data_IF_597355218357
#
_entry.id   IF_597355218357
#
_cell.length_a   1.000
_cell.length_b   1.000
_cell.length_c   1.000
_cell.angle_alpha   90.00
_cell.angle_beta   90.00
_cell.angle_gamma   90.00
#
_symmetry.space_group_name_H-M   'P 1'
#
loop_
_entity.id
_entity.type
_entity.pdbx_description
1 polymer ?
#
# COMPACT_ATOMS: atom_id res chain seq x y z
N UNK A 1 36.75 22.55 15.45
CA UNK A 1 35.16 22.02 15.12
C UNK A 1 34.80 20.77 15.95
N UNK A 2 34.03 21.02 16.70
CA UNK A 2 33.35 19.74 17.85
C UNK A 2 32.45 18.91 16.80
N UNK A 3 33.14 17.56 16.59
CA UNK A 3 32.10 16.59 16.20
C UNK A 3 30.78 16.55 16.96
N UNK A 4 29.64 16.81 16.15
CA UNK A 4 28.47 16.68 16.00
C UNK A 4 28.22 15.04 16.61
N UNK A 5 27.96 14.32 17.54
CA UNK A 5 27.84 13.24 17.86
C UNK A 5 26.47 12.26 17.39
N UNK A 6 25.85 13.13 16.73
CA UNK A 6 24.60 12.77 15.74
C UNK A 6 25.73 12.33 14.54
N UNK A 7 26.59 13.02 14.07
CA UNK A 7 26.97 12.88 13.16
C UNK A 7 27.92 11.69 12.84
N UNK A 8 28.84 11.35 13.75
CA UNK A 8 29.94 10.69 13.65
C UNK A 8 28.66 8.83 13.69
N UNK A 9 27.58 8.83 14.74
CA UNK A 9 26.44 8.04 14.68
C UNK A 9 25.92 8.03 13.29
N UNK A 10 25.47 8.88 13.00
CA UNK A 10 24.90 8.61 11.44
C UNK A 10 25.62 8.50 9.99
N UNK A 11 26.94 8.46 9.97
CA UNK A 11 28.13 8.00 9.46
C UNK A 11 28.29 6.46 10.03
N UNK A 12 28.72 6.35 11.40
CA UNK A 12 28.77 4.50 11.38
C UNK A 12 27.65 3.32 10.64
N UNK A 13 26.12 4.31 10.90
CA UNK A 13 24.92 3.57 10.77
C UNK A 13 24.22 3.39 9.08
N UNK A 14 24.70 4.13 8.51
CA UNK A 14 24.47 5.37 7.31
C UNK A 14 24.03 4.19 6.37
N UNK A 15 24.01 2.61 5.94
CA UNK A 15 23.22 1.97 5.19
C UNK A 15 21.92 1.62 5.96
N UNK A 16 21.80 1.17 7.39
CA UNK A 16 20.75 1.23 7.66
C UNK A 16 19.74 2.69 8.00
N UNK A 17 20.09 3.56 8.33
CA UNK A 17 19.72 4.53 7.35
C UNK A 17 19.07 4.90 6.19
N UNK A 18 19.69 4.86 5.18
CA UNK A 18 18.90 4.65 3.83
C UNK A 18 18.10 3.45 3.87
N UNK A 19 18.28 2.19 4.29
CA UNK A 19 17.26 1.40 4.01
C UNK A 19 16.30 1.28 4.96
N UNK A 20 16.08 2.60 5.95
CA UNK A 20 15.01 2.78 6.36
C UNK A 20 14.08 3.69 5.20
N UNK A 21 14.89 4.79 5.05
CA UNK A 21 13.90 6.02 3.76
C UNK A 21 13.59 4.97 2.71
N UNK A 22 14.56 3.67 2.20
CA UNK A 22 14.24 2.89 0.81
C UNK A 22 12.91 2.36 1.53
N UNK A 23 12.65 1.55 2.91
CA UNK A 23 11.57 0.99 3.14
C UNK A 23 9.99 2.06 3.04
N UNK A 24 10.50 3.07 3.87
CA UNK A 24 9.24 4.10 3.60
C UNK A 24 9.12 4.52 2.41
N UNK A 25 9.66 4.89 1.27
CA UNK A 25 9.08 5.12 -0.11
C UNK A 25 8.71 3.95 -0.82
N UNK A 26 9.07 2.62 -0.23
CA UNK A 26 8.42 1.53 -0.80
C UNK A 26 6.21 1.43 -0.74
N UNK A 27 6.42 2.10 0.73
CA UNK A 27 5.42 2.38 1.31
C UNK A 27 4.55 3.54 0.31
N UNK A 28 5.36 4.58 -0.06
CA UNK A 28 4.59 5.50 -0.91
C UNK A 28 4.46 4.83 -1.90
N UNK A 29 5.02 4.16 -2.89
CA UNK A 29 4.66 3.45 -4.09
C UNK A 29 3.73 2.40 -4.00
N UNK A 30 3.15 1.94 -2.82
CA UNK A 30 1.76 1.38 -2.54
C UNK A 30 0.63 2.43 -3.06
N UNK A 31 0.69 3.72 -1.91
CA UNK A 31 -0.04 4.68 -2.27
C UNK A 31 -0.33 4.95 -3.34
N UNK A 32 1.01 5.02 -4.30
CA UNK A 32 0.68 5.50 -5.76
C UNK A 32 0.65 4.54 -6.85
N UNK A 33 0.67 3.28 -6.46
CA UNK A 33 0.10 2.31 -7.22
C UNK A 33 -1.19 1.33 -6.95
N UNK A 34 -1.93 2.00 -5.97
CA UNK A 34 -3.29 1.56 -5.27
C UNK A 34 -3.94 0.54 -6.34
N UNK A 35 -3.79 1.10 -6.94
CA UNK A 35 -5.36 0.68 -8.12
C UNK A 35 -4.31 0.13 -9.59
N UNK A 36 -3.51 -0.16 -9.60
CA UNK A 36 -2.69 -1.47 -10.06
C UNK A 36 -1.72 -2.65 -9.22
N UNK A 37 -3.01 -3.45 -9.60
CA UNK A 37 -2.84 -4.44 -8.77
C UNK A 37 -1.22 -5.05 -8.73
N UNK A 38 -0.51 -5.49 -9.67
CA UNK A 38 0.44 -6.32 -9.66
C UNK A 38 1.85 -5.03 -9.45
N UNK A 39 1.50 -4.07 -9.43
CA UNK A 39 2.68 -3.00 -8.78
C UNK A 39 2.30 -2.79 -7.26
N UNK A 40 1.35 -2.34 -7.20
CA UNK A 40 1.05 -2.37 -5.49
C UNK A 40 1.72 -3.56 -4.83
N UNK A 41 1.49 -5.16 -5.53
CA UNK A 41 1.75 -6.37 -4.90
C UNK A 41 3.77 -6.23 -4.74
N UNK A 42 4.03 -5.67 -5.97
CA UNK A 42 5.61 -5.39 -5.75
C UNK A 42 6.27 -4.38 -5.40
N UNK A 43 5.46 -3.38 -5.15
CA UNK A 43 6.12 -2.05 -4.07
C UNK A 43 6.17 -3.29 -2.43
N UNK A 44 4.57 -3.77 -2.01
CA UNK A 44 4.33 -4.69 -1.08
C UNK A 44 5.86 -5.49 -0.92
N UNK A 45 6.23 -6.60 -1.58
CA UNK A 45 7.30 -7.24 -1.70
C UNK A 45 8.59 -6.23 -1.69
N UNK A 46 8.87 -5.44 -2.27
CA UNK A 46 10.01 -5.16 -2.15
C UNK A 46 9.95 -3.90 -0.78
N UNK A 47 8.90 -3.42 -0.04
CA UNK A 47 8.70 -2.97 1.27
C UNK A 47 9.12 -4.04 2.23
N UNK A 48 8.58 -5.11 2.08
CA UNK A 48 8.67 -6.42 3.20
C UNK A 48 10.45 -6.84 3.05
N UNK A 49 11.45 -6.71 1.73
CA UNK A 49 12.56 -7.35 1.53
C UNK A 49 13.38 -6.01 2.36
N UNK A 50 13.00 -4.42 2.35
CA UNK A 50 13.84 -3.82 2.77
C UNK A 50 13.63 -3.54 4.46
N UNK A 51 12.72 -3.73 4.85
CA UNK A 51 12.06 -3.54 5.66
C UNK A 51 12.89 -4.85 7.03
N UNK A 52 13.17 -6.39 6.40
CA UNK A 52 13.82 -7.23 6.93
C UNK A 52 15.23 -6.94 7.21
N UNK A 53 15.70 -6.07 5.84
CA UNK A 53 17.26 -5.97 5.98
C UNK A 53 17.70 -4.80 6.98
N UNK A 54 16.88 -4.17 7.35
CA UNK A 54 17.33 -2.65 8.14
C UNK A 54 18.16 -3.51 9.12
N UNK A 55 17.42 -4.16 10.32
CA UNK A 55 18.15 -4.89 11.39
C UNK A 55 19.34 -6.18 10.86
N UNK A 56 19.65 -6.69 9.61
CA UNK A 56 20.59 -7.34 9.46
C UNK A 56 21.63 -6.50 9.13
N UNK A 57 21.48 -5.20 7.99
CA UNK A 57 22.55 -3.80 8.36
C UNK A 57 23.53 -3.74 9.22
N UNK A 58 21.76 -3.23 10.48
CA UNK A 58 22.21 -2.73 12.20
C UNK A 58 23.27 -3.27 12.58
N UNK A 59 22.97 -4.94 12.20
CA UNK A 59 24.11 -5.92 13.02
C UNK A 59 25.06 -5.85 12.50
N UNK A 60 25.47 -5.73 10.85
CA UNK A 60 26.60 -5.42 10.45
C UNK A 60 27.84 -4.46 11.03
N UNK A 61 27.13 -3.28 10.84
CA UNK A 61 27.34 -1.73 11.05
C UNK A 61 27.68 -2.01 12.70
N UNK A 62 27.50 -2.80 13.36
CA UNK A 62 28.00 -2.29 15.15
C UNK A 62 28.83 -3.85 15.59
N UNK A 63 29.12 -4.73 14.53
CA UNK A 63 29.98 -6.36 14.47
C UNK A 63 31.23 -5.80 15.00
N UNK A 64 31.88 -4.79 15.74
CA UNK A 64 32.81 -4.47 16.24
C UNK A 64 33.16 -4.19 17.64
N UNK A 65 31.73 -3.74 18.14
CA UNK A 65 31.45 -3.81 19.67
C UNK A 65 30.45 -4.66 19.64
N UNK A 66 30.73 -5.88 21.17
CA UNK A 66 30.52 -6.79 21.51
C UNK A 66 28.84 -6.50 22.38
N UNK A 67 28.98 -4.90 23.33
CA UNK A 67 28.00 -4.59 23.83
C UNK A 67 26.47 -3.92 23.23
N UNK A 68 26.60 -3.29 22.01
CA UNK A 68 26.10 -2.97 20.77
C UNK A 68 25.32 -4.50 20.25
N UNK A 69 26.20 -5.23 19.88
CA UNK A 69 25.65 -6.74 18.93
C UNK A 69 24.66 -7.15 20.21
N UNK A 70 24.93 -7.33 21.64
CA UNK A 70 23.84 -7.69 22.26
C UNK A 70 22.58 -6.96 22.66
N UNK A 71 22.49 -5.63 22.57
CA UNK A 71 21.40 -4.79 22.30
C UNK A 71 20.82 -5.27 20.66
N UNK A 72 21.24 -5.73 20.01
CA UNK A 72 20.88 -5.52 18.35
C UNK A 72 20.14 -6.85 18.62
N UNK A 73 20.30 -8.27 19.15
CA UNK A 73 20.12 -9.12 19.52
C UNK A 73 18.75 -9.27 20.01
N UNK A 74 18.69 -8.46 21.35
CA UNK A 74 17.75 -8.56 22.20
C UNK A 74 16.29 -7.23 21.36
N UNK A 75 16.60 -7.25 20.50
CA UNK A 75 16.29 -5.68 19.51
C UNK A 75 15.03 -6.85 18.78
N UNK A 76 16.19 -7.39 18.13
CA UNK A 76 15.52 -8.20 17.34
C UNK A 76 14.94 -9.50 17.87
N UNK A 77 14.99 -9.86 19.03
CA UNK A 77 14.28 -10.73 19.76
C UNK A 77 12.73 -10.19 20.15
N UNK A 78 12.68 -9.03 20.50
CA UNK A 78 11.85 -8.31 20.75
C UNK A 78 10.22 -7.66 19.25
N UNK A 79 11.16 -7.78 18.10
CA UNK A 79 10.69 -7.60 17.10
C UNK A 79 9.83 -8.95 16.48
N UNK A 80 10.86 -10.66 17.03
CA UNK A 80 10.48 -11.40 16.39
C UNK A 80 9.19 -11.74 17.39
N UNK A 81 8.86 -11.61 18.22
CA UNK A 81 7.65 -11.29 19.35
C UNK A 81 6.33 -10.45 18.88
N UNK A 82 6.65 -9.68 18.46
CA UNK A 82 5.40 -8.96 17.52
C UNK A 82 4.61 -9.59 16.85
N UNK A 83 3.33 -9.92 17.11
CA UNK A 83 2.41 -10.78 15.82
C UNK A 83 2.70 -10.06 14.80
N UNK A 84 2.77 -8.69 14.43
CA UNK A 84 2.79 -8.06 13.19
C UNK A 84 3.90 -8.35 12.46
N UNK A 85 5.04 -7.91 12.55
CA UNK A 85 6.61 -8.14 12.49
C UNK A 85 6.88 -9.33 12.47
N UNK A 86 6.39 -10.46 13.10
CA UNK A 86 6.54 -12.24 12.93
C UNK A 86 5.67 -12.45 11.49
N UNK A 87 4.27 -12.32 11.64
CA UNK A 87 4.00 -12.40 10.60
C UNK A 87 4.86 -11.91 9.32
N UNK A 88 5.10 -10.69 8.95
CA UNK A 88 5.30 -9.71 7.86
C UNK A 88 7.07 -10.33 7.13
N UNK A 89 7.44 -10.85 8.43
CA UNK A 89 8.71 -11.45 7.50
C UNK A 89 8.87 -12.84 7.55
N UNK A 90 7.58 -13.52 7.93
CA UNK A 90 7.45 -14.57 7.32
C UNK A 90 7.39 -15.12 5.70
N UNK A 91 6.12 -13.56 5.52
CA UNK A 91 5.41 -13.75 4.35
C UNK A 91 6.51 -12.98 3.46
N UNK A 92 7.37 -12.80 3.32
CA UNK A 92 8.81 -12.45 1.88
C UNK A 92 8.39 -13.98 1.14
N UNK A 93 8.48 -15.14 1.74
CA UNK A 93 8.53 -16.32 0.83
C UNK A 93 7.16 -16.50 -0.01
N UNK A 94 6.14 -15.99 0.22
CA UNK A 94 5.05 -16.67 0.35
C UNK A 94 3.80 -15.15 -0.99
N UNK A 95 4.37 -13.78 -0.17
CA UNK A 95 3.65 -12.69 -1.39
C UNK A 95 3.72 -12.79 -2.80
N UNK A 96 4.79 -13.70 -3.24
CA UNK A 96 4.79 -14.05 -4.67
C UNK A 96 3.63 -14.84 -5.31
N UNK A 97 2.87 -15.21 -4.35
CA UNK A 97 1.74 -16.07 -4.65
C UNK A 97 0.43 -14.71 -4.22
N UNK A 98 -0.28 -14.32 -5.38
CA UNK A 98 -1.13 -13.95 -5.51
C UNK A 98 -2.79 -14.20 -5.22
N UNK A 99 -2.58 -15.23 -3.88
CA UNK A 99 -4.01 -16.12 -3.31
C UNK A 99 -3.81 -15.24 -2.20
N UNK A 100 -2.76 -14.26 -1.41
CA UNK A 100 -2.64 -14.43 -0.09
C UNK A 100 -3.53 -12.75 0.02
N UNK A 101 -3.65 -11.87 -0.93
CA UNK A 101 -4.21 -10.67 -1.04
C UNK A 101 -5.83 -10.98 -0.96
N UNK A 102 -5.82 -12.10 -2.27
CA UNK A 102 -7.50 -12.07 -3.14
C UNK A 102 -8.59 -12.60 -2.11
N UNK A 103 -8.97 -13.06 -0.32
CA UNK A 103 -9.37 -13.62 0.53
C UNK A 103 -10.43 -11.79 1.14
N UNK A 104 -9.62 -11.67 1.71
CA UNK A 104 -9.78 -10.25 2.33
C UNK A 104 -9.86 -8.73 1.68
N UNK A 105 -9.33 -8.95 0.47
CA UNK A 105 -9.23 -7.53 -0.18
C UNK A 105 -10.66 -7.56 -1.12
N UNK A 106 -10.78 -6.33 -1.44
CA UNK A 106 -12.12 -5.84 -1.86
C UNK A 106 -11.81 -4.81 -3.13
N UNK A 107 -12.80 -4.73 -4.15
CA UNK A 107 -12.60 -3.80 -5.10
C UNK A 107 -13.83 -3.81 -5.44
N UNK A 108 -14.63 -2.66 -5.91
CA UNK A 108 -16.20 -3.00 -6.84
C UNK A 108 -15.88 -1.09 -7.42
N UNK A 109 -16.92 -1.07 -8.98
CA UNK A 109 -17.11 -0.22 -9.00
C UNK A 109 -18.15 0.53 -8.59
N UNK A 110 -18.51 1.62 -8.41
CA UNK A 110 -19.60 2.56 -7.71
C UNK A 110 -19.38 3.54 -8.02
N UNK A 111 -20.59 4.44 -7.33
CA UNK A 111 -20.62 5.93 -7.69
C UNK A 111 -20.31 6.91 -6.19
N UNK A 112 -19.21 8.19 -6.82
CA UNK A 112 -18.93 8.61 -5.57
C UNK A 112 -19.60 10.05 -5.71
N UNK A 113 -19.98 11.14 -4.94
CA UNK A 113 -20.82 11.80 -3.96
C UNK A 113 -19.45 12.93 -3.89
N UNK A 114 -18.57 14.09 -3.53
CA UNK A 114 -17.28 14.60 -3.44
C UNK A 114 -16.34 14.09 -2.48
N UNK A 115 -16.37 13.73 -1.35
CA UNK A 115 -15.32 12.50 -1.19
C UNK A 115 -15.82 10.94 -0.36
N UNK A 116 -16.54 10.37 -0.42
CA UNK A 116 -17.04 9.51 -0.57
C UNK A 116 -18.24 8.85 -1.15
N UNK A 117 -18.56 7.18 -1.37
CA UNK A 117 -19.50 6.56 -1.96
C UNK A 117 -20.91 6.89 -1.29
N UNK A 118 -21.65 7.08 -2.81
CA UNK A 118 -23.14 7.43 -2.28
C UNK A 118 -23.50 5.47 -2.58
N UNK A 119 -24.38 5.24 -1.09
CA UNK A 119 -24.72 3.71 -0.94
C UNK A 119 -25.42 3.16 -2.45
N UNK A 120 -24.80 2.19 -2.51
CA UNK A 120 -26.06 0.88 -1.90
C UNK A 120 -25.27 -0.67 -2.73
N UNK A 121 -24.63 -0.24 -3.68
CA UNK A 121 -24.64 -1.95 -4.54
C UNK A 121 -23.65 -1.25 -5.73
N UNK A 122 -22.20 -1.68 -5.67
CA UNK A 122 -20.99 -1.82 -6.06
C UNK A 122 -20.95 -3.14 -7.49
N UNK A 123 -20.73 -2.70 -8.39
CA UNK A 123 -20.15 -4.03 -9.30
C UNK A 123 -19.11 -4.55 -8.76
N UNK A 124 -18.97 -5.58 -8.29
CA UNK A 124 -17.98 -6.46 -7.29
C UNK A 124 -16.66 -6.73 -8.89
N UNK A 125 -15.39 -6.22 -8.91
CA UNK A 125 -14.42 -6.85 -9.20
C UNK A 125 -13.32 -7.96 -8.76
N UNK A 126 -12.74 -8.20 -9.89
CA UNK A 126 -11.39 -9.18 -8.72
C UNK A 126 -10.41 -8.01 -8.27
N UNK A 127 -10.42 -7.81 -7.05
CA UNK A 127 -9.33 -7.35 -6.20
C UNK A 127 -7.93 -7.47 -7.18
N UNK A 128 -7.77 -8.87 -7.50
CA UNK A 128 -6.12 -8.84 -8.46
C UNK A 128 -6.05 -7.97 -9.75
N UNK A 129 -7.20 -7.40 -10.07
CA UNK A 129 -7.47 -6.64 -11.51
C UNK A 129 -7.10 -5.15 -11.35
N UNK A 130 -6.69 -4.20 -12.29
CA UNK A 130 -6.63 -3.33 -12.36
C UNK A 130 -7.83 -2.48 -12.09
N UNK A 131 -7.72 -1.79 -11.32
CA UNK A 131 -8.65 -0.90 -11.39
C UNK A 131 -9.82 -0.20 -12.33
N UNK A 132 -8.39 -0.06 -14.02
CA UNK A 132 -9.37 0.46 -15.13
C UNK A 132 -9.89 -0.97 -16.09
N UNK A 133 -9.45 -1.78 -15.80
CA UNK A 133 -9.78 -3.17 -16.23
C UNK A 133 -11.17 -3.27 -15.76
N UNK A 134 -11.09 -3.59 -14.16
CA UNK A 134 -12.66 -3.61 -13.53
C UNK A 134 -13.63 -2.79 -14.00
N UNK A 135 -13.31 -1.50 -14.51
CA UNK A 135 -14.47 -0.33 -14.94
C UNK A 135 -15.09 -0.91 -16.45
N UNK A 136 -13.90 -0.75 -17.33
CA UNK A 136 -14.33 -1.19 -18.62
C UNK A 136 -14.98 -2.68 -18.30
N UNK A 137 -14.72 -3.55 -17.93
CA UNK A 137 -15.76 -4.87 -17.75
C UNK A 137 -17.14 -4.60 -17.47
N UNK A 138 -17.26 -3.48 -16.30
CA UNK A 138 -18.62 -3.22 -15.88
C UNK A 138 -19.37 -2.09 -17.31
N UNK A 139 -18.55 -1.43 -17.80
CA UNK A 139 -19.28 -0.43 -19.04
C UNK A 139 -19.45 -1.62 -20.47
N UNK A 140 -19.08 -2.36 -20.57
CA UNK A 140 -18.98 -3.68 -21.59
C UNK A 140 -20.25 -4.41 -21.14
N UNK A 141 -20.34 -4.26 -19.80
CA UNK A 141 -21.56 -5.01 -19.36
C UNK A 141 -22.79 -4.23 -19.88
N UNK A 142 -22.87 -3.05 -19.05
CA UNK A 142 -23.60 -2.13 -19.40
C UNK A 142 -24.01 -1.64 -20.61
N UNK A 143 -22.73 -1.78 -21.40
CA UNK A 143 -23.40 -1.33 -22.63
C UNK A 143 -24.29 -2.63 -23.72
N UNK A 144 -24.26 -3.65 -22.90
CA UNK A 144 -24.90 -4.76 -23.65
C UNK A 144 -26.09 -5.08 -23.09
N UNK A 145 -26.43 -4.39 -21.82
CA UNK A 145 -28.13 -4.53 -21.50
C UNK A 145 -27.63 -3.16 -20.82
N UNK A 146 -28.48 -3.00 -19.98
CA UNK A 146 -28.72 -1.68 -18.80
C UNK A 146 -27.91 -1.51 -18.02
N UNK A 147 -27.79 -0.37 -17.57
CA UNK A 147 -26.95 0.03 -16.36
C UNK A 147 -27.87 0.44 -15.26
N UNK A 148 -28.27 -1.50 -14.33
CA UNK A 148 -29.41 -1.35 -13.83
C UNK A 148 -29.05 -0.82 -11.82
N UNK A 149 -27.59 -0.58 -12.30
CA UNK A 149 -27.32 -0.15 -10.99
C UNK A 149 -27.11 1.56 -11.07
N UNK A 150 -26.95 2.04 -12.20
CA UNK A 150 -26.76 3.78 -12.10
C UNK A 150 -26.01 4.29 -12.15
N UNK A 151 -24.72 3.38 -12.00
CA UNK A 151 -23.25 3.50 -12.00
C UNK A 151 -22.55 4.52 -12.22
N UNK A 152 -22.76 4.05 -13.69
CA UNK A 152 -21.74 5.42 -15.33
C UNK A 152 -22.89 6.88 -15.13
N UNK A 153 -21.91 7.36 -14.47
CA UNK A 153 -22.35 9.13 -14.76
C UNK A 153 -21.25 9.27 -15.75
N UNK A 154 -22.21 9.99 -16.82
CA UNK A 154 -21.69 10.16 -17.91
C UNK A 154 -22.02 11.96 -18.52
N UNK A 155 -22.67 12.57 -17.20
CA UNK A 155 -22.92 14.09 -17.04
C UNK A 155 -21.65 14.95 -16.79
N UNK A 156 -21.41 16.23 -17.50
CA UNK A 156 -20.41 16.94 -17.08
C UNK A 156 -21.28 18.14 -15.88
N UNK A 157 -22.09 17.76 -15.19
CA UNK A 157 -22.75 19.03 -14.66
C UNK A 157 -22.20 19.82 -13.73
N UNK A 158 -21.19 19.58 -13.18
CA UNK A 158 -20.17 20.24 -12.50
C UNK A 158 -20.86 20.00 -10.57
N UNK A 159 -21.75 18.62 -10.49
CA UNK A 159 -22.71 18.01 -9.36
C UNK A 159 -21.88 17.28 -8.64
N UNK A 160 -20.76 17.35 -8.82
CA UNK A 160 -19.46 16.70 -8.13
C UNK A 160 -19.95 14.78 -7.70
N UNK A 161 -20.58 14.38 -8.97
CA UNK A 161 -20.66 13.19 -9.27
C UNK A 161 -19.77 12.50 -10.12
N UNK A 162 -19.17 11.34 -9.74
CA UNK A 162 -18.48 10.90 -10.56
C UNK A 162 -18.62 9.62 -10.72
N UNK A 163 -18.01 8.25 -11.59
CA UNK A 163 -18.31 7.13 -11.31
C UNK A 163 -16.73 6.51 -10.95
N UNK A 164 -16.71 5.68 -10.19
CA UNK A 164 -15.24 5.48 -9.13
C UNK A 164 -15.28 4.01 -8.85
N UNK A 165 -13.92 3.35 -9.04
CA UNK A 165 -13.43 2.13 -8.10
C UNK A 165 -13.01 2.50 -6.87
N UNK A 166 -14.02 1.76 -5.90
CA UNK A 166 -13.06 1.34 -4.27
C UNK A 166 -12.55 0.39 -4.31
N UNK A 167 -11.23 0.32 -3.93
CA UNK A 167 -10.34 -0.54 -3.46
C UNK A 167 -9.69 -0.74 -1.67
N UNK A 168 -9.88 -1.61 -1.62
CA UNK A 168 -9.78 -2.19 0.02
C UNK A 168 -8.37 -3.16 -0.18
N UNK A 169 -7.12 -3.04 0.26
CA UNK A 169 -5.95 -4.13 0.23
C UNK A 169 -5.93 -4.62 2.05
N UNK A 170 -6.13 -5.90 2.06
CA UNK A 170 -6.46 -6.30 3.52
C UNK A 170 -5.60 -8.10 3.08
N UNK A 171 -5.09 -8.47 4.50
CA UNK A 171 -4.98 -9.54 5.21
C UNK A 171 -5.39 -10.33 6.10
N UNK A 172 -6.08 -12.15 6.00
CA UNK A 172 -6.83 -12.42 6.74
C UNK A 172 -6.51 -12.54 8.30
N UNK A 173 -5.01 -12.20 8.39
CA UNK A 173 -4.61 -12.83 9.83
C UNK A 173 -4.89 -10.92 10.46
N UNK A 174 -5.00 -10.26 9.04
CA UNK A 174 -5.36 -8.53 9.99
C UNK A 174 -6.59 -8.01 9.36
N UNK A 175 -7.69 -8.51 9.53
CA UNK A 175 -9.31 -8.58 8.62
C UNK A 175 -9.56 -7.14 8.43
N UNK A 176 -8.95 -5.99 10.04
CA UNK A 176 -9.68 -4.86 10.66
C UNK A 176 -8.61 -4.28 9.96
N UNK A 177 -7.67 -3.63 9.61
CA UNK A 177 -6.56 -2.96 8.62
C UNK A 177 -6.16 -3.35 7.51
N UNK A 178 -5.84 -2.12 7.05
CA UNK A 178 -5.35 -1.79 5.43
C UNK A 178 -4.41 -2.52 5.73
N UNK A 179 -3.51 -3.29 4.11
CA UNK A 179 -2.18 -3.27 4.45
C UNK A 179 -1.23 -2.14 4.64
N UNK A 180 -1.44 -0.95 4.07
CA UNK A 180 -0.29 0.44 3.69
C UNK A 180 -0.61 0.83 5.21
N UNK A 181 -1.48 0.39 6.32
CA UNK A 181 -1.44 1.19 7.79
C UNK A 181 -0.76 -0.37 8.48
N UNK A 182 -0.57 -1.47 7.74
CA UNK A 182 0.17 -2.20 8.73
C UNK A 182 1.92 -2.32 8.41
N UNK A 183 1.96 -2.04 6.93
CA UNK A 183 3.32 -1.63 6.47
C UNK A 183 3.75 -0.40 7.25
N UNK A 184 3.25 0.78 7.73
CA UNK A 184 3.19 2.06 8.38
C UNK A 184 3.95 1.16 9.43
N UNK A 185 2.98 1.09 10.60
CA UNK A 185 3.07 0.54 11.58
C UNK A 185 4.26 -0.54 11.62
N UNK A 186 3.93 -1.31 11.08
CA UNK A 186 5.38 -1.75 11.17
C UNK A 186 6.75 -1.48 10.46
N UNK A 187 7.09 -0.50 9.78
CA UNK A 187 8.38 0.44 9.56
C UNK A 187 8.60 1.08 10.62
N UNK A 188 7.48 1.67 11.56
CA UNK A 188 7.40 2.70 12.99
C UNK A 188 7.92 1.79 13.93
N UNK A 189 7.96 0.79 14.12
CA UNK A 189 8.48 -0.77 15.17
C UNK A 189 9.74 -0.73 14.67
N UNK A 190 10.27 -1.31 13.51
CA UNK A 190 11.36 -1.58 13.20
C UNK A 190 12.89 0.10 13.15
N UNK A 191 12.05 0.66 12.74
CA UNK A 191 12.95 2.28 13.17
C UNK A 191 13.09 2.72 14.72
N UNK A 192 12.34 2.13 15.37
CA UNK A 192 12.39 2.46 16.44
C UNK A 192 13.11 1.38 17.02
N UNK A 193 13.53 0.40 16.79
CA UNK A 193 14.42 -0.86 17.33
C UNK A 193 15.58 -0.38 16.87
N UNK A 194 16.01 0.24 15.83
CA UNK A 194 17.21 0.84 15.10
C UNK A 194 17.68 2.30 15.78
N UNK A 195 16.63 3.09 15.98
CA UNK A 195 16.67 4.58 17.04
C UNK A 195 17.36 4.16 18.25
N UNK A 196 16.80 2.83 19.20
CA UNK A 196 16.88 2.41 20.80
C UNK A 196 18.46 1.77 20.38
N UNK A 197 19.09 1.62 18.79
CA UNK A 197 20.29 1.16 18.88
C UNK A 197 21.26 2.12 19.31
N UNK A 198 20.77 3.14 17.72
CA UNK A 198 21.35 4.44 17.47
C UNK A 198 21.67 5.30 19.37
N UNK A 199 20.91 5.26 19.78
CA UNK A 199 20.85 5.33 20.76
C UNK A 199 21.44 5.60 22.04
N UNK A 200 21.48 3.84 22.00
CA UNK A 200 22.71 3.47 23.01
C UNK A 200 24.28 3.92 22.80
N UNK A 201 24.38 4.68 21.43
CA UNK A 201 25.87 4.99 20.85
C UNK A 201 25.59 6.57 21.22
N UNK A 202 24.81 6.90 21.82
CA UNK A 202 24.89 8.35 22.36
C UNK A 202 23.78 9.62 21.23
N UNK A 203 22.92 8.78 19.81
CA UNK A 203 22.66 9.81 19.44
C UNK A 203 20.73 9.98 20.22
N UNK A 204 20.62 11.53 19.68
CA UNK A 204 19.33 11.47 20.14
C UNK A 204 18.44 12.30 18.98
N UNK A 205 17.44 10.88 18.79
CA UNK A 205 16.60 10.88 17.65
C UNK A 205 15.11 11.54 18.15
N UNK A 206 14.20 11.43 17.42
CA UNK A 206 12.87 11.90 17.75
C UNK A 206 11.90 10.53 17.23
N UNK A 207 11.09 10.16 17.70
CA UNK A 207 10.35 9.39 17.64
C UNK A 207 9.97 9.18 16.19
N UNK A 208 10.29 7.83 15.43
CA UNK A 208 10.00 8.09 14.03
C UNK A 208 8.52 7.91 13.97
N UNK A 209 7.37 8.47 13.04
CA UNK A 209 6.11 8.42 12.88
C UNK A 209 6.08 8.42 11.18
N UNK A 210 5.43 7.44 10.84
CA UNK A 210 5.14 7.98 8.94
C UNK A 210 3.31 7.94 8.82
N UNK A 211 3.30 9.24 7.96
CA UNK A 211 1.97 10.01 7.95
C UNK A 211 1.88 9.36 6.22
N UNK A 212 0.55 8.46 6.75
CA UNK A 212 -0.12 7.73 4.92
C UNK A 212 -1.20 9.17 4.80
N UNK A 213 -1.22 8.95 3.43
CA UNK A 213 -1.77 9.95 2.45
C UNK A 213 -3.80 9.33 2.87
N UNK A 214 -4.22 10.46 2.66
CA UNK A 214 -5.81 10.45 2.63
C UNK A 214 -6.40 8.95 2.55
N UNK A 215 -7.14 8.47 3.49
CA UNK A 215 -7.85 6.92 2.28
C UNK A 215 -8.97 7.17 1.03
N UNK A 216 -9.83 8.32 1.56
CA UNK A 216 -10.44 8.86 0.70
C UNK A 216 -9.80 8.88 -0.97
N UNK A 217 -8.50 9.46 -0.69
CA UNK A 217 -7.91 10.03 -1.82
C UNK A 217 -7.13 8.63 -2.79
N UNK A 218 -6.53 7.65 -1.65
CA UNK A 218 -5.95 6.31 -2.23
C UNK A 218 -6.68 5.33 -2.96
N UNK A 219 -7.87 5.31 -1.57
CA UNK A 219 -9.00 3.93 -1.75
C UNK A 219 -9.71 4.02 -3.73
N UNK A 220 -9.95 5.30 -3.51
CA UNK A 220 -10.64 5.83 -4.63
C UNK A 220 -10.07 6.27 -6.04
N UNK A 221 -10.21 5.18 -6.96
CA UNK A 221 -10.09 6.16 -8.89
C UNK A 221 -11.45 6.57 -8.91
N UNK A 222 -11.23 7.88 -9.26
CA UNK A 222 -12.09 8.84 -9.62
C UNK A 222 -11.84 8.84 -11.31
N UNK A 223 -13.32 8.32 -12.65
CA UNK A 223 -13.28 8.53 -13.47
C UNK A 223 -13.77 9.72 -14.13
N UNK A 224 -13.39 10.25 -14.90
CA UNK A 224 -14.14 11.35 -15.87
C UNK A 224 -15.22 10.84 -16.21
N UNK A 225 -16.36 11.70 -16.68
CA UNK A 225 -17.62 11.37 -17.01
C UNK A 225 -17.53 11.19 -18.39
N UNK A 226 -17.19 11.97 -18.90
CA UNK A 226 -16.81 12.31 -20.61
C UNK A 226 -16.02 10.79 -21.08
N UNK A 227 -14.66 10.48 -20.29
CA UNK A 227 -13.59 9.29 -20.71
C UNK A 227 -15.19 8.19 -20.10
N UNK A 228 -15.93 8.21 -19.45
CA UNK A 228 -16.75 6.86 -19.25
C UNK A 228 -17.90 6.86 -20.06
N UNK A 229 -18.33 8.01 -20.94
CA UNK A 229 -19.35 8.46 -21.93
C UNK A 229 -18.91 7.52 -23.03
N UNK A 230 -17.22 7.97 -23.18
CA UNK A 230 -16.55 7.88 -24.67
C UNK A 230 -16.48 6.21 -24.60
N UNK A 231 -15.97 5.51 -23.65
CA UNK A 231 -16.06 3.99 -23.44
C UNK A 231 -17.38 3.45 -23.40
N UNK A 232 -18.26 3.90 -22.72
CA UNK A 232 -19.40 3.48 -23.22
C UNK A 232 -20.06 3.01 -24.30
N UNK A 233 -20.25 4.45 -25.38
CA UNK A 233 -20.74 4.43 -26.22
C UNK A 233 -19.89 3.58 -27.73
N UNK A 234 -18.04 3.15 -27.36
CA UNK A 234 -17.84 2.46 -28.46
C UNK A 234 -17.85 1.33 -27.84
N UNK A 235 -17.95 0.58 -26.68
CA UNK A 235 -19.01 -0.67 -26.33
C UNK A 235 -20.02 -0.83 -26.83
N UNK A 236 -20.89 0.11 -26.87
CA UNK A 236 -22.30 0.11 -27.59
C UNK A 236 -22.27 -0.57 -29.24
N UNK A 237 -21.24 0.18 -30.26
CA UNK A 237 -20.87 0.30 -31.59
C UNK A 237 -20.18 -1.09 -31.18
N UNK A 238 -19.36 -1.39 -30.57
CA UNK A 238 -18.66 -2.90 -30.92
C UNK A 238 -19.85 -4.34 -30.98
N UNK A 239 -20.91 -4.04 -29.84
CA UNK A 239 -21.64 -5.03 -29.46
C UNK A 239 -22.77 -5.21 -30.58
N UNK A 240 -22.94 -3.70 -31.02
CA UNK A 240 -23.44 -3.72 -32.16
C UNK A 240 -23.64 -4.50 -33.65
N UNK A 241 -22.06 -4.23 -33.94
CA UNK A 241 -21.42 -4.24 -34.98
C UNK A 241 -21.02 -5.86 -35.11
N UNK A 242 -20.54 -6.79 -34.07
CA UNK A 242 -20.29 -8.27 -33.71
C UNK A 242 -21.28 -9.08 -33.26
N UNK A 243 -22.31 -8.83 -33.03
CA UNK A 243 -23.59 -9.98 -32.30
C UNK A 243 -24.41 -9.72 -33.11
N UNK A 244 -24.34 -9.29 -34.99
CA UNK A 244 -25.01 -9.70 -35.76
C UNK A 244 -24.52 -11.13 -36.27
#
# INVERSE_FOLDING_TARGET
>A
MDSCPNKEIFNSLSSSFDRIDEAAWFIRLMEENYHQADKFRWSLNSFLRALKEIMQLVTMEVQGDKGLKKVVTAKKAELSKDPLISFLYKQRDIIVHKSMLKPASKAGVGFTRGRGMKLGLGFPIDPLSDSEIGIKKYINYAAKDVDFLGILYTEEDGGGEYTCVQREWKLEQFPDDEITVLAASAWEKVTQAFFDVAGEMGAKLVKPTFTLGNPNHVQFEIYNPEWVKNELEHAKKWHAENET
#
